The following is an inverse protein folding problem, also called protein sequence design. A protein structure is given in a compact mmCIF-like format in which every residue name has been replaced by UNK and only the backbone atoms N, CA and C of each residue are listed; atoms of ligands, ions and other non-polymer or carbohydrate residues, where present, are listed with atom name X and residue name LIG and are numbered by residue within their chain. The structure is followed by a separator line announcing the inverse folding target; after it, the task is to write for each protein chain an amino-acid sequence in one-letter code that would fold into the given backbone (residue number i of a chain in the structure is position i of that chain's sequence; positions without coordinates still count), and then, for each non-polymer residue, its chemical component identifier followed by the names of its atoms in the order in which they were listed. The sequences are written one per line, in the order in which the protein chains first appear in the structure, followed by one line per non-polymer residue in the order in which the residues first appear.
data_IF_995180899174
#
_entry.id   IF_995180899174
#
_cell.length_a   1.000
_cell.length_b   1.000
_cell.length_c   1.000
_cell.angle_alpha   90.00
_cell.angle_beta   90.00
_cell.angle_gamma   90.00
#
_symmetry.space_group_name_H-M   'P 1'
#
loop_
_entity.id
_entity.type
_entity.pdbx_description
1 polymer ?
#
# COMPACT_ATOMS: atom_id res chain seq x y z
N UNK A 1 4.41 27.09 -12.29
CA UNK A 1 4.34 26.48 -11.52
C UNK A 1 3.53 25.75 -10.85
N UNK A 2 2.78 24.43 -10.64
CA UNK A 2 1.77 24.20 -9.63
C UNK A 2 1.70 24.64 -8.46
N UNK A 3 0.60 25.75 -8.00
CA UNK A 3 0.46 25.83 -6.83
C UNK A 3 -1.14 24.82 -6.94
N UNK A 4 -0.21 23.48 -6.26
CA UNK A 4 -0.62 22.45 -6.03
C UNK A 4 -2.06 23.06 -4.68
N UNK A 5 -3.09 23.11 -5.12
CA UNK A 5 -4.11 23.91 -3.98
C UNK A 5 -4.31 22.82 -2.89
N UNK A 6 -3.84 21.79 -2.61
CA UNK A 6 -3.88 20.16 -1.63
C UNK A 6 -4.95 21.25 -0.33
N UNK A 7 -6.11 20.88 -0.67
CA UNK A 7 -6.92 20.74 0.84
C UNK A 7 -6.57 19.53 1.67
N UNK A 8 -7.05 19.42 2.85
CA UNK A 8 -6.74 18.29 3.94
C UNK A 8 -7.87 17.12 3.27
N UNK A 9 -8.83 17.60 2.78
CA UNK A 9 -9.57 16.38 2.18
C UNK A 9 -9.26 15.84 1.14
N UNK A 10 -8.59 16.88 0.26
CA UNK A 10 -7.72 15.89 -0.93
C UNK A 10 -7.00 15.00 -0.14
N UNK A 11 -6.07 15.19 0.82
CA UNK A 11 -4.52 14.52 1.07
C UNK A 11 -5.83 13.46 1.74
N UNK A 12 -6.67 13.40 2.56
CA UNK A 12 -7.40 11.68 3.21
C UNK A 12 -7.74 11.06 2.45
N UNK A 13 -8.59 11.81 1.05
CA UNK A 13 -8.83 11.05 0.00
C UNK A 13 -8.00 10.35 -0.56
N UNK A 14 -6.98 10.99 -0.77
CA UNK A 14 -5.59 9.96 -1.33
C UNK A 14 -5.42 9.20 -0.79
N UNK A 15 -5.12 9.51 0.58
CA UNK A 15 -4.86 8.40 1.90
C UNK A 15 -5.71 6.92 1.68
N UNK A 16 -6.81 7.74 1.43
CA UNK A 16 -7.96 6.05 1.58
C UNK A 16 -7.61 5.99 0.20
N UNK A 17 -7.22 6.19 -1.24
CA UNK A 17 -7.59 5.46 -2.00
C UNK A 17 -6.36 4.66 -1.76
N UNK A 18 -5.17 4.96 -1.63
CA UNK A 18 -4.14 3.97 -1.33
C UNK A 18 -4.59 2.66 -0.40
N UNK A 19 -5.31 2.96 0.42
CA UNK A 19 -5.71 2.20 1.75
C UNK A 19 -6.20 0.92 0.99
N UNK A 20 -6.96 1.50 0.23
CA UNK A 20 -7.81 0.53 -0.78
C UNK A 20 -7.15 -0.12 -2.18
N UNK A 21 -5.56 0.45 -2.53
CA UNK A 21 -5.41 -0.01 -3.79
C UNK A 21 -4.72 -1.16 -2.72
N UNK A 22 -3.86 -0.93 -1.61
CA UNK A 22 -2.98 -1.94 -0.61
C UNK A 22 -4.13 -3.35 -0.83
N UNK A 23 -5.56 -2.73 -0.13
CA UNK A 23 -6.09 -4.14 -0.55
C UNK A 23 -6.37 -4.90 -1.17
N UNK A 24 -6.74 -4.02 -2.33
CA UNK A 24 -7.12 -4.98 -3.95
C UNK A 24 -5.55 -5.23 -4.00
N UNK A 25 -4.54 -5.14 -3.67
CA UNK A 25 -2.81 -5.54 -3.88
C UNK A 25 -2.36 -6.68 -3.43
N UNK A 26 -3.14 -6.91 -2.25
CA UNK A 26 -2.96 -7.66 -1.04
C UNK A 26 -3.32 -8.89 -1.38
N UNK A 27 -5.07 -9.05 -1.63
CA UNK A 27 -6.10 -9.70 -2.20
C UNK A 27 -5.88 -10.56 -3.74
N UNK A 28 -5.11 -9.71 -4.47
CA UNK A 28 -4.79 -9.90 -5.48
C UNK A 28 -3.03 -11.38 -5.61
N UNK A 29 -2.92 -10.92 -5.02
CA UNK A 29 -1.27 -11.56 -4.37
C UNK A 29 -1.51 -12.54 -3.97
N UNK A 30 -2.17 -12.78 -2.67
CA UNK A 30 -3.25 -13.82 -1.96
C UNK A 30 -3.76 -15.25 -2.84
N UNK A 31 -4.56 -14.54 -4.52
CA UNK A 31 -5.15 -14.98 -4.90
C UNK A 31 -3.59 -16.11 -6.06
N UNK A 32 -3.12 -15.24 -6.81
CA UNK A 32 -2.04 -16.02 -7.19
C UNK A 32 -1.39 -16.94 -6.76
N UNK A 33 -0.85 -16.82 -5.17
CA UNK A 33 -0.36 -17.26 -4.38
C UNK A 33 -1.11 -18.86 -4.46
N UNK A 34 -2.65 -18.67 -4.30
CA UNK A 34 -3.31 -20.26 -4.19
C UNK A 34 -3.45 -20.31 -5.68
N UNK A 35 -3.15 -19.95 -6.49
CA UNK A 35 -3.16 -20.59 -7.74
C UNK A 35 -2.07 -21.85 -8.22
N UNK A 36 -0.73 -20.98 -7.89
CA UNK A 36 0.78 -21.32 -8.47
C UNK A 36 0.37 -22.50 -6.65
N UNK A 37 0.25 -22.95 -5.84
CA UNK A 37 0.50 -23.47 -4.44
C UNK A 37 -0.88 -24.81 -5.42
N UNK A 38 -1.91 -24.50 -6.07
CA UNK A 38 -2.72 -25.43 -6.61
C UNK A 38 -1.83 -25.83 -7.69
N UNK A 39 -0.87 -25.75 -8.58
CA UNK A 39 -0.44 -26.18 -9.78
C UNK A 39 0.66 -27.28 -9.03
N UNK A 40 1.34 -26.72 -8.06
CA UNK A 40 2.33 -27.72 -7.41
C UNK A 40 1.93 -28.87 -6.77
N UNK A 41 0.82 -28.31 -5.78
CA UNK A 41 -0.11 -29.48 -5.19
C UNK A 41 -0.76 -31.05 -6.62
N UNK A 42 -1.51 -30.29 -7.67
CA UNK A 42 -1.41 -31.12 -8.60
C UNK A 42 -0.61 -31.92 -9.49
N UNK A 43 0.98 -31.93 -8.68
CA UNK A 43 1.93 -32.80 -9.50
C UNK A 43 3.03 -32.01 -10.45
N UNK A 44 2.64 -30.47 -10.43
CA UNK A 44 3.49 -30.22 -11.75
C UNK A 44 5.23 -29.77 -10.79
N UNK A 45 5.67 -30.73 -10.45
CA UNK A 45 6.54 -31.27 -9.94
C UNK A 45 7.53 -31.96 -10.73
N UNK A 46 8.65 -30.78 -11.30
CA UNK A 46 10.16 -31.52 -12.44
C UNK A 46 10.58 -31.49 -11.51
N UNK A 47 11.37 -32.56 -10.89
CA UNK A 47 11.86 -33.01 -9.90
C UNK A 47 13.40 -31.92 -9.43
N UNK A 48 13.97 -30.90 -10.54
CA UNK A 48 14.87 -29.80 -10.35
C UNK A 48 14.36 -28.53 -10.22
N UNK A 49 13.11 -28.48 -11.15
CA UNK A 49 12.42 -26.89 -11.36
C UNK A 49 11.79 -26.75 -10.83
N UNK A 50 10.62 -27.69 -10.03
CA UNK A 50 9.41 -27.25 -9.28
C UNK A 50 10.14 -26.20 -7.96
N UNK A 51 11.16 -26.83 -7.14
CA UNK A 51 11.59 -26.77 -6.06
C UNK A 51 12.44 -25.08 -6.21
N UNK A 52 13.02 -25.13 -7.28
CA UNK A 52 13.37 -23.71 -7.25
C UNK A 52 12.29 -22.76 -7.85
N UNK A 53 11.69 -23.14 -8.14
CA UNK A 53 10.01 -22.55 -9.09
C UNK A 53 9.31 -21.90 -7.61
N UNK A 54 9.17 -22.63 -6.96
CA UNK A 54 8.97 -23.09 -5.56
C UNK A 54 9.05 -21.74 -4.79
N UNK A 55 10.73 -21.92 -4.24
CA UNK A 55 11.28 -20.98 -3.87
C UNK A 55 11.30 -19.45 -4.10
N UNK A 56 11.88 -19.50 -5.75
CA UNK A 56 11.79 -18.06 -6.06
C UNK A 56 9.78 -17.36 -5.78
N UNK A 57 8.84 -18.39 -5.86
CA UNK A 57 7.62 -17.47 -6.17
C UNK A 57 7.40 -17.27 -4.47
N UNK A 58 8.12 -18.43 -3.95
CA UNK A 58 8.10 -17.78 -1.90
C UNK A 58 8.45 -16.34 -1.70
N UNK A 59 9.56 -16.40 -2.20
CA UNK A 59 10.34 -15.15 -2.16
C UNK A 59 9.63 -13.93 -3.02
N UNK A 60 9.41 -14.07 -4.27
CA UNK A 60 8.32 -12.87 -4.66
C UNK A 60 7.55 -12.57 -4.35
N UNK A 61 6.55 -13.10 -3.14
CA UNK A 61 5.44 -13.14 -2.58
C UNK A 61 5.69 -12.47 -1.62
N UNK A 62 6.75 -12.75 -0.50
CA UNK A 62 7.37 -12.04 0.44
C UNK A 62 7.52 -10.86 0.27
N UNK A 63 8.46 -9.96 -0.93
CA UNK A 63 9.06 -9.13 -1.45
C UNK A 63 8.18 -8.41 -2.08
N UNK A 64 7.27 -8.78 -2.42
CA UNK A 64 5.37 -7.59 -2.82
C UNK A 64 4.82 -7.74 -1.43
N UNK A 65 4.40 -8.64 -0.53
CA UNK A 65 3.81 -8.28 0.74
C UNK A 65 4.65 -7.01 1.25
N UNK A 66 6.04 -6.77 1.48
CA UNK A 66 6.31 -5.95 1.82
C UNK A 66 6.71 -4.50 1.03
N UNK A 67 6.36 -4.84 -0.29
CA UNK A 67 6.39 -3.45 -1.34
C UNK A 67 4.40 -2.49 -1.01
N UNK A 68 3.87 -3.92 -0.84
CA UNK A 68 2.37 -3.47 -0.52
C UNK A 68 2.30 -2.76 0.81
N UNK A 69 3.01 -2.99 1.86
CA UNK A 69 3.08 -2.78 3.11
C UNK A 69 3.28 -1.26 3.52
N UNK A 70 4.95 -0.91 2.39
CA UNK A 70 5.37 0.20 2.21
C UNK A 70 4.10 1.43 1.51
N UNK A 71 3.08 1.21 1.21
CA UNK A 71 2.14 1.78 1.10
C UNK A 71 1.40 2.51 2.29
N UNK A 72 1.29 1.41 3.02
CA UNK A 72 0.81 2.06 4.38
C UNK A 72 1.66 3.49 4.95
N UNK A 73 3.18 3.26 4.73
CA UNK A 73 3.79 4.57 5.23
C UNK A 73 3.10 6.13 4.38
N UNK A 74 2.86 5.90 2.93
CA UNK A 74 3.07 6.84 2.40
C UNK A 74 1.13 7.07 3.01
N UNK A 75 0.24 6.67 3.23
CA UNK A 75 -1.07 7.05 3.23
C UNK A 75 -1.10 7.24 5.07
N UNK A 76 -0.20 7.15 5.92
CA UNK A 76 0.03 7.66 6.99
C UNK A 76 0.47 8.78 6.93
N UNK A 77 1.72 9.28 6.17
CA UNK A 77 2.36 10.46 5.96
C UNK A 77 1.08 11.47 5.39
N UNK A 78 0.56 11.16 4.10
CA UNK A 78 -0.76 11.79 3.69
C UNK A 78 -1.35 12.41 4.85
N UNK A 79 -2.23 11.88 5.65
CA UNK A 79 -2.97 11.85 7.20
C UNK A 79 -2.05 12.75 8.24
N UNK A 80 -0.66 12.41 8.22
CA UNK A 80 -0.06 13.01 9.04
C UNK A 80 -0.12 14.61 8.86
N UNK A 81 0.28 14.77 6.79
CA UNK A 81 0.49 16.00 6.68
C UNK A 81 -0.99 16.86 6.59
N UNK A 82 -2.32 16.68 6.64
CA UNK A 82 -3.61 16.69 6.60
C UNK A 82 -3.41 17.31 7.90
N UNK A 83 -3.42 16.72 8.76
CA UNK A 83 -3.34 17.31 10.62
C UNK A 83 -2.39 18.00 10.49
N UNK A 84 -1.86 18.32 10.18
CA UNK A 84 -0.62 19.42 10.75
C UNK A 84 -0.68 20.60 10.17
N UNK A 85 -0.67 20.51 8.98
CA UNK A 85 -1.46 21.88 8.27
C UNK A 85 -3.26 22.29 8.66
N UNK A 86 -4.37 22.03 8.67
CA UNK A 86 -5.33 21.64 9.58
C UNK A 86 -4.85 22.42 11.18
N UNK A 87 -3.91 22.12 11.65
CA UNK A 87 -3.62 22.31 12.66
C UNK A 87 -3.17 23.71 13.39
N UNK A 88 -1.81 23.68 11.95
CA UNK A 88 -1.41 25.46 12.45
C UNK A 88 -2.36 26.00 11.27
N UNK A 89 -3.36 25.76 10.70
CA UNK A 89 -4.58 26.92 9.82
C UNK A 89 -5.56 27.23 11.27
N UNK A 90 -6.10 26.38 12.52
CA UNK A 90 -6.36 26.69 13.26
C UNK A 90 -5.82 27.60 14.32
N UNK A 91 -4.31 27.63 14.93
CA UNK A 91 -4.02 28.18 15.27
C UNK A 91 -3.71 29.83 14.91
N UNK A 92 -3.37 30.06 13.26
CA UNK A 92 -3.39 31.08 12.79
C UNK A 92 -4.80 31.88 13.15
N UNK A 93 -5.81 31.21 12.87
CA UNK A 93 -6.93 31.85 13.15
C UNK A 93 -7.36 32.18 14.54
N UNK A 94 -7.19 31.51 15.11
CA UNK A 94 -7.12 31.88 17.06
C UNK A 94 -6.43 33.03 16.85
N UNK A 95 -5.28 33.46 16.92
CA UNK A 95 -3.90 34.50 16.91
C UNK A 95 -4.71 35.37 16.43
N UNK A 96 -5.59 35.61 14.85
CA UNK A 96 -6.20 37.02 14.82
C UNK A 96 -7.48 37.47 15.10
N UNK A 97 -8.10 36.43 15.82
CA UNK A 97 -9.18 37.13 16.89
C UNK A 97 -9.39 37.23 17.92
N UNK A 98 -7.79 37.41 18.89
CA UNK A 98 -7.54 37.80 19.85
C UNK A 98 -6.62 39.08 19.71
#
# INVERSE_FOLDING_TARGET
MANVNVTYDELHSVAGQIDQGKETLAQTLAHLQSVVQGLVSAGFVTDQASGAYDSQFGTYVTSTHQAIEALTGFSGFLRTAAQTLSDADSSLAAQMQG
#
